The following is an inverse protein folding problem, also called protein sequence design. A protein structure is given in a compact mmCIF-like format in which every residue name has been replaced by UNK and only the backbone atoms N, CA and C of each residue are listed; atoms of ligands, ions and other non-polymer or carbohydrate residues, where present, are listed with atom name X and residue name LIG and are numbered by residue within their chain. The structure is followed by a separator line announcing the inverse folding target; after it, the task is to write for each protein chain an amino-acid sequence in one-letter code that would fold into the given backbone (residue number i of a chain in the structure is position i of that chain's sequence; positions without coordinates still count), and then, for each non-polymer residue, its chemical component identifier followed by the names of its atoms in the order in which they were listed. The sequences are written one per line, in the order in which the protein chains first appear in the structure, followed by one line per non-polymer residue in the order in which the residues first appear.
data_IF_085257407537
#
_entry.id   IF_085257407537
#
_cell.length_a   1.000
_cell.length_b   1.000
_cell.length_c   1.000
_cell.angle_alpha   90.00
_cell.angle_beta   90.00
_cell.angle_gamma   90.00
#
_symmetry.space_group_name_H-M   'P 1'
#
loop_
_entity.id
_entity.type
_entity.pdbx_description
1 polymer ?
#
# COMPACT_ATOMS: atom_id res chain seq x y z
N UNK A 1 -15.03 27.37 9.24
CA UNK A 1 -15.46 25.66 9.36
C UNK A 1 -15.71 24.58 8.46
N UNK A 2 -15.32 25.44 6.95
CA UNK A 2 -15.32 24.21 5.87
C UNK A 2 -13.72 23.63 5.57
N UNK A 3 -12.63 24.23 5.99
CA UNK A 3 -11.52 24.37 5.78
C UNK A 3 -10.77 23.21 6.66
N UNK A 4 -11.04 23.33 7.90
CA UNK A 4 -10.79 22.28 8.66
C UNK A 4 -10.93 20.50 8.72
N UNK A 5 -12.09 20.64 8.69
CA UNK A 5 -13.11 19.12 7.97
C UNK A 5 -13.02 18.64 6.42
N UNK A 6 -12.21 19.65 5.77
CA UNK A 6 -11.47 18.95 4.52
C UNK A 6 -9.93 18.86 4.93
N UNK A 7 -9.35 19.60 5.57
CA UNK A 7 -8.14 19.19 6.50
C UNK A 7 -8.12 17.52 6.94
N UNK A 8 -8.84 17.85 7.67
CA UNK A 8 -9.13 16.17 8.51
C UNK A 8 -9.70 15.03 7.75
N UNK A 9 -10.21 15.24 6.76
CA UNK A 9 -10.90 13.93 5.34
C UNK A 9 -9.70 13.64 4.63
N UNK A 10 -8.96 14.72 4.18
CA UNK A 10 -7.86 14.57 3.08
C UNK A 10 -6.78 13.67 3.99
N UNK A 11 -6.15 14.06 5.34
CA UNK A 11 -5.26 13.53 6.74
C UNK A 11 -6.05 11.95 6.32
N UNK A 12 -7.14 11.74 6.64
CA UNK A 12 -7.52 10.25 6.76
C UNK A 12 -7.44 9.46 5.25
N UNK A 13 -7.61 10.29 4.07
CA UNK A 13 -7.35 9.26 3.38
C UNK A 13 -5.88 9.13 2.79
N UNK A 14 -4.86 10.01 3.13
CA UNK A 14 -3.58 10.03 2.66
C UNK A 14 -2.62 8.91 3.84
N UNK A 15 -3.68 8.55 4.95
CA UNK A 15 -2.76 7.77 5.57
C UNK A 15 -3.56 6.21 5.86
N UNK A 16 -4.69 6.14 5.18
CA UNK A 16 -4.96 4.60 4.69
C UNK A 16 -4.47 4.52 3.34
N UNK A 17 -4.06 5.60 2.43
CA UNK A 17 -3.66 6.02 0.73
C UNK A 17 -2.79 4.13 0.66
N UNK A 18 -1.91 3.14 1.21
CA UNK A 18 -1.72 1.99 0.89
C UNK A 18 -2.40 1.33 1.14
N UNK A 19 -3.25 0.79 2.27
CA UNK A 19 -4.13 -0.15 1.84
C UNK A 19 -5.42 0.48 0.72
N UNK A 20 -5.80 1.77 0.55
CA UNK A 20 -6.83 1.23 -0.80
C UNK A 20 -6.11 0.83 -1.89
N UNK A 21 -5.13 1.75 -2.20
CA UNK A 21 -4.37 1.17 -3.03
C UNK A 21 -4.07 -0.68 -3.58
N UNK A 22 -4.00 -1.31 -2.60
CA UNK A 22 -4.20 -2.64 -2.50
C UNK A 22 -5.37 -3.16 -2.82
N UNK A 23 -6.36 -2.44 -2.01
CA UNK A 23 -7.81 -3.07 -2.60
C UNK A 23 -7.88 -2.59 -3.83
N UNK A 24 -7.53 -1.68 -4.62
CA UNK A 24 -8.08 -1.62 -5.89
C UNK A 24 -7.45 -2.77 -6.44
N UNK A 25 -6.18 -2.66 -6.72
CA UNK A 25 -5.43 -3.54 -7.36
C UNK A 25 -5.65 -4.59 -7.71
N UNK A 26 -6.11 -5.41 -6.15
CA UNK A 26 -6.59 -6.61 -5.99
C UNK A 26 -8.27 -6.73 -6.52
N UNK A 27 -8.69 -5.92 -6.35
CA UNK A 27 -10.11 -5.98 -6.57
C UNK A 27 -10.04 -5.73 -8.60
N UNK A 28 -9.30 -5.46 -9.29
CA UNK A 28 -8.50 -5.18 -10.62
C UNK A 28 -8.79 -6.68 -10.89
N UNK A 29 -7.32 -7.03 -10.36
CA UNK A 29 -7.04 -8.62 -10.40
C UNK A 29 -8.15 -9.84 -10.31
N UNK A 30 -8.93 -9.49 -9.20
CA UNK A 30 -9.61 -10.24 -9.03
C UNK A 30 -11.07 -10.75 -10.27
N UNK A 31 -11.27 -9.29 -10.59
CA UNK A 31 -12.58 -9.42 -11.82
C UNK A 31 -11.67 -10.11 -13.24
N UNK A 32 -10.93 -9.54 -13.21
CA UNK A 32 -9.82 -10.06 -14.71
C UNK A 32 -10.11 -11.49 -14.59
N UNK A 33 -9.52 -12.26 -13.47
CA UNK A 33 -9.41 -13.13 -12.79
C UNK A 33 -10.65 -14.60 -13.12
N UNK A 34 -11.97 -13.66 -12.65
CA UNK A 34 -13.32 -14.32 -12.71
C UNK A 34 -14.05 -14.14 -13.94
N UNK A 35 -13.64 -13.08 -14.70
CA UNK A 35 -14.27 -12.88 -16.26
C UNK A 35 -13.77 -14.10 -16.89
N UNK A 36 -12.24 -14.07 -16.66
CA UNK A 36 -11.80 -15.50 -17.34
C UNK A 36 -12.33 -16.83 -17.00
N UNK A 37 -12.12 -17.09 -15.50
CA UNK A 37 -12.82 -18.63 -15.52
C UNK A 37 -14.26 -18.60 -15.99
N UNK A 38 -14.96 -17.62 -15.41
CA UNK A 38 -16.31 -17.60 -16.32
C UNK A 38 -16.51 -17.60 -17.78
N UNK A 39 -15.67 -16.95 -18.83
CA UNK A 39 -15.84 -17.27 -20.33
C UNK A 39 -14.86 -18.58 -20.56
N UNK A 40 -14.40 -18.94 -19.75
CA UNK A 40 -13.78 -20.76 -19.79
C UNK A 40 -14.93 -21.93 -19.39
N UNK A 41 -16.27 -21.14 -19.12
CA UNK A 41 -17.27 -22.28 -18.39
C UNK A 41 -16.50 -23.48 -17.31
N UNK A 42 -15.42 -22.70 -16.40
CA UNK A 42 -15.02 -23.23 -15.65
C UNK A 42 -13.82 -23.83 -15.83
N UNK A 43 -13.44 -24.03 -16.85
CA UNK A 43 -12.15 -24.28 -16.97
C UNK A 43 -10.99 -23.88 -16.77
N UNK A 44 -10.96 -23.86 -15.38
CA UNK A 44 -9.38 -22.77 -14.97
C UNK A 44 -8.45 -23.89 -14.63
N UNK A 45 -6.80 -23.66 -14.94
CA UNK A 45 -5.95 -23.76 -14.24
C UNK A 45 -6.26 -24.19 -12.69
N UNK A 46 -5.59 -25.12 -11.53
CA UNK A 46 -5.85 -25.19 -10.39
C UNK A 46 -5.20 -23.68 -9.80
N UNK A 47 -4.50 -23.40 -10.27
CA UNK A 47 -3.39 -22.14 -9.55
C UNK A 47 -5.09 -20.99 -10.05
N UNK A 48 -5.21 -20.73 -11.11
CA UNK A 48 -6.20 -19.88 -11.11
C UNK A 48 -7.71 -19.91 -10.49
N UNK A 49 -8.00 -20.75 -10.35
CA UNK A 49 -9.20 -21.02 -8.91
C UNK A 49 -8.72 -20.88 -7.96
N UNK A 50 -7.60 -21.28 -7.71
CA UNK A 50 -6.78 -21.25 -6.28
C UNK A 50 -6.55 -19.56 -5.80
N UNK A 51 -5.90 -18.72 -6.62
CA UNK A 51 -5.70 -17.47 -6.59
C UNK A 51 -7.36 -16.39 -6.65
N UNK A 52 -8.09 -16.69 -7.50
CA UNK A 52 -9.25 -16.06 -7.11
C UNK A 52 -9.98 -16.04 -6.46
N UNK A 53 -9.94 -17.28 -5.17
CA UNK A 53 -10.25 -17.17 -3.99
C UNK A 53 -9.47 -16.40 -3.06
N UNK A 54 -8.08 -16.59 -2.97
CA UNK A 54 -7.43 -15.96 -2.06
C UNK A 54 -7.60 -14.62 -2.48
N UNK A 55 -7.50 -13.77 -3.66
CA UNK A 55 -7.83 -12.08 -3.69
C UNK A 55 -8.99 -11.77 -2.92
N UNK A 56 -9.98 -12.18 -2.95
CA UNK A 56 -11.07 -11.89 -2.04
C UNK A 56 -10.50 -11.63 -0.30
N UNK A 57 -9.79 -12.62 -0.26
CA UNK A 57 -9.69 -13.06 1.64
C UNK A 57 -8.64 -12.36 1.88
N UNK A 58 -7.68 -11.10 1.06
CA UNK A 58 -6.46 -10.41 1.18
C UNK A 58 -7.45 -9.09 0.90
N UNK A 59 -8.13 -8.64 -0.25
CA UNK A 59 -9.65 -8.01 -0.09
C UNK A 59 -9.70 -7.60 1.56
N UNK A 60 -10.59 -8.79 2.06
CA UNK A 60 -10.90 -8.25 3.44
C UNK A 60 -10.61 -8.04 4.54
N UNK A 61 -9.16 -8.27 4.45
CA UNK A 61 -7.90 -8.19 5.51
C UNK A 61 -7.35 -6.86 5.06
N UNK A 62 -7.19 -6.41 4.48
CA UNK A 62 -7.24 -4.81 4.09
C UNK A 62 -8.07 -3.85 4.39
N UNK A 63 -9.53 -4.53 4.08
CA UNK A 63 -10.66 -4.00 4.55
C UNK A 63 -10.64 -3.42 5.96
N UNK A 64 -10.12 -5.20 6.90
CA UNK A 64 -10.51 -4.90 8.30
C UNK A 64 -9.04 -4.36 8.22
N UNK A 65 -8.13 -3.08 7.89
CA UNK A 65 -6.89 -3.10 8.61
C UNK A 65 -7.14 -2.00 8.49
N UNK A 66 -8.03 -1.32 7.55
CA UNK A 66 -8.64 0.49 7.22
C UNK A 66 -9.05 0.40 8.46
N UNK A 67 -10.13 -0.37 9.44
CA UNK A 67 -10.68 0.23 10.62
C UNK A 67 -10.46 -0.25 11.46
N UNK A 68 -9.30 -1.43 11.81
CA UNK A 68 -8.89 -1.79 12.63
C UNK A 68 -8.12 -1.29 13.31
N UNK A 69 -6.99 -0.55 12.39
CA UNK A 69 -5.34 -0.18 11.96
C UNK A 69 -4.37 -0.79 13.29
N UNK A 70 -4.73 -2.40 13.41
CA UNK A 70 -3.68 -2.97 13.23
C UNK A 70 -2.30 -3.07 13.04
N UNK A 71 -1.60 -2.32 13.47
CA UNK A 71 -0.05 -2.40 12.86
C UNK A 71 0.86 -3.67 12.95
N UNK A 72 0.53 -4.53 13.60
CA UNK A 72 0.92 -6.25 13.20
C UNK A 72 0.99 -6.57 12.09
N UNK A 73 -0.55 -7.02 11.92
CA UNK A 73 -1.02 -7.03 10.38
C UNK A 73 -0.79 -6.35 9.15
N UNK A 74 -1.07 -4.93 9.06
CA UNK A 74 0.04 -3.98 8.49
C UNK A 74 0.67 -4.02 8.22
N UNK A 75 2.28 -4.08 9.26
CA UNK A 75 3.62 -4.25 8.78
C UNK A 75 3.69 -5.48 8.29
N UNK A 76 2.94 -6.99 8.41
CA UNK A 76 2.94 -8.30 7.95
C UNK A 76 3.16 -8.38 6.30
N UNK A 77 1.51 -7.32 5.74
CA UNK A 77 0.75 -7.29 4.69
C UNK A 77 1.92 -6.06 4.03
N UNK A 78 2.31 -5.02 4.68
CA UNK A 78 3.24 -4.41 4.04
C UNK A 78 4.27 -4.99 3.29
N UNK A 79 5.16 -6.36 4.44
CA UNK A 79 6.39 -6.35 4.26
C UNK A 79 6.25 -7.53 2.85
N UNK A 80 5.11 -8.78 2.54
CA UNK A 80 4.48 -9.25 1.82
C UNK A 80 4.41 -8.53 0.45
N UNK A 81 3.67 -7.23 0.08
CA UNK A 81 3.38 -6.67 -0.84
C UNK A 81 4.49 -5.94 -1.31
N UNK A 82 5.71 -5.31 -0.36
CA UNK A 82 6.88 -5.33 -0.90
C UNK A 82 8.03 -6.27 -1.11
N UNK A 83 8.05 -6.74 -1.06
CA UNK A 83 8.52 -8.57 -1.99
C UNK A 83 7.84 -8.66 -3.20
N UNK A 84 6.78 -8.95 -3.39
CA UNK A 84 5.83 -8.75 -4.27
C UNK A 84 6.18 -8.46 -5.31
N UNK A 85 6.27 -6.36 -5.15
CA UNK A 85 6.45 -5.16 -5.97
C UNK A 85 7.74 -5.26 -6.33
N UNK A 86 9.27 -5.96 -5.32
CA UNK A 86 10.38 -6.13 -5.55
C UNK A 86 10.48 -7.40 -6.68
N UNK A 87 9.78 -8.17 -6.35
CA UNK A 87 9.56 -9.64 -7.39
C UNK A 87 9.36 -9.00 -9.13
N UNK A 88 8.66 -8.35 -9.04
CA UNK A 88 7.41 -7.42 -10.38
C UNK A 88 8.14 -6.38 -10.78
N UNK A 89 9.22 -5.55 -9.98
CA UNK A 89 10.16 -4.82 -10.75
C UNK A 89 11.65 -5.63 -10.97
N UNK A 90 11.98 -6.53 -10.74
CA UNK A 90 13.27 -7.56 -11.16
C UNK A 90 12.53 -7.76 -12.42
N UNK A 91 11.61 -8.42 -12.66
CA UNK A 91 10.82 -9.43 -13.23
C UNK A 91 11.03 -8.02 -15.12
N UNK A 92 10.27 -6.98 -14.37
CA UNK A 92 9.93 -5.67 -15.69
C UNK A 92 11.37 -5.31 -15.77
N UNK A 93 12.28 -5.33 -15.15
CA UNK A 93 13.74 -5.10 -15.43
C UNK A 93 14.25 -5.89 -16.72
N UNK A 94 14.01 -6.73 -15.75
CA UNK A 94 14.96 -8.07 -17.02
C UNK A 94 14.26 -8.28 -18.27
N UNK A 95 12.93 -7.71 -18.66
CA UNK A 95 12.10 -7.92 -20.03
C UNK A 95 12.05 -6.82 -20.56
N UNK A 96 12.71 -5.40 -19.88
CA UNK A 96 12.26 -4.39 -20.06
C UNK A 96 13.15 -3.86 -21.79
N UNK A 97 14.06 -4.72 -22.34
CA UNK A 97 13.86 -4.27 -23.29
C UNK A 97 13.13 -4.59 -24.68
N UNK A 98 12.59 -5.83 -24.29
CA UNK A 98 11.98 -6.49 -25.10
C UNK A 98 10.17 -5.54 -25.15
N UNK A 99 10.12 -4.77 -24.52
CA UNK A 99 9.01 -3.68 -24.36
C UNK A 99 8.56 -2.59 -25.24
N UNK A 100 8.07 -3.04 -26.78
CA UNK A 100 8.20 -1.80 -27.61
C UNK A 100 7.51 -0.47 -27.86
N UNK A 101 6.50 -0.92 -26.28
CA UNK A 101 5.98 0.39 -26.34
C UNK A 101 6.19 1.06 -24.96
N UNK A 102 6.43 2.63 -25.02
CA UNK A 102 7.01 3.50 -24.13
C UNK A 102 6.09 3.53 -22.93
N UNK A 103 4.82 3.89 -23.38
CA UNK A 103 3.78 4.20 -22.85
C UNK A 103 3.17 3.14 -21.86
N UNK A 104 3.49 2.01 -22.23
CA UNK A 104 2.65 0.84 -21.55
C UNK A 104 4.38 0.36 -20.48
N UNK A 105 5.75 0.91 -20.97
CA UNK A 105 6.72 0.76 -20.02
C UNK A 105 6.61 1.86 -19.24
N UNK A 106 6.32 2.88 -19.71
CA UNK A 106 6.20 4.05 -18.35
C UNK A 106 5.01 3.81 -17.07
N UNK A 107 3.61 3.06 -17.63
CA UNK A 107 2.35 3.13 -16.96
C UNK A 107 2.64 1.88 -15.98
N UNK A 108 3.15 0.78 -16.16
CA UNK A 108 4.20 -0.47 -15.77
C UNK A 108 5.04 -0.28 -14.94
N UNK A 109 5.79 0.49 -15.24
CA UNK A 109 6.54 0.99 -14.06
C UNK A 109 6.50 1.86 -13.24
N UNK A 110 5.72 3.01 -13.08
CA UNK A 110 5.09 3.67 -12.66
C UNK A 110 4.20 2.80 -11.33
N UNK A 111 3.32 1.92 -11.96
CA UNK A 111 2.14 1.17 -11.08
C UNK A 111 3.27 0.15 -9.95
N UNK A 112 4.23 -0.20 -10.52
CA UNK A 112 4.89 -0.97 -9.56
C UNK A 112 6.04 -0.20 -8.57
N UNK A 113 6.52 0.53 -9.26
CA UNK A 113 6.77 1.62 -8.21
C UNK A 113 6.00 2.36 -7.47
N UNK A 114 4.86 2.77 -7.69
CA UNK A 114 4.15 3.00 -6.10
C UNK A 114 3.95 2.20 -5.45
N UNK A 115 3.28 0.62 -5.64
CA UNK A 115 3.10 -0.39 -5.23
C UNK A 115 4.28 -0.57 -4.32
N UNK A 116 5.59 -0.62 -4.82
CA UNK A 116 6.99 -0.52 -3.89
C UNK A 116 6.98 0.06 -2.74
N UNK A 117 6.41 1.89 -3.06
CA UNK A 117 6.50 2.56 -2.24
C UNK A 117 5.80 2.61 -1.35
N UNK A 118 4.56 2.31 -1.47
CA UNK A 118 3.11 2.15 -0.32
C UNK A 118 3.57 0.99 0.49
N UNK A 119 4.09 0.10 -0.43
CA UNK A 119 4.42 -1.56 0.66
C UNK A 119 5.21 -1.54 1.46
N UNK A 120 6.48 -0.28 1.17
CA UNK A 120 7.46 -0.08 2.35
C UNK A 120 6.79 1.10 3.63
N UNK A 121 6.05 1.72 3.19
CA UNK A 121 5.61 2.71 3.93
C UNK A 121 4.36 1.92 4.80
N UNK A 122 3.43 0.91 4.53
CA UNK A 122 3.38 0.09 5.29
C UNK A 122 4.49 -0.63 6.07
N UNK A 123 4.98 -1.32 5.69
CA UNK A 123 5.74 -1.99 6.42
C UNK A 123 6.88 -1.32 7.44
N UNK A 124 7.12 0.39 7.52
CA UNK A 124 7.65 0.87 7.94
C UNK A 124 6.82 2.05 9.13
N UNK A 125 5.66 1.73 8.89
CA UNK A 125 4.49 2.75 9.56
C UNK A 125 4.88 2.90 11.17
N UNK A 126 5.77 1.76 11.71
CA UNK A 126 6.11 2.01 13.16
C UNK A 126 7.18 2.78 13.29
N UNK A 127 7.98 3.47 12.23
CA UNK A 127 9.47 4.04 12.33
C UNK A 127 9.25 5.55 12.07
N UNK A 128 8.16 6.10 11.58
CA UNK A 128 7.51 7.06 10.76
C UNK A 128 7.05 8.01 12.17
N UNK A 129 6.39 7.15 12.94
CA UNK A 129 5.40 7.54 14.08
C UNK A 129 6.35 7.88 15.20
N UNK A 130 7.89 7.03 15.45
CA UNK A 130 8.80 7.57 16.39
C UNK A 130 9.70 8.80 16.18
N UNK A 131 10.46 8.79 14.90
CA UNK A 131 10.81 9.87 14.63
C UNK A 131 10.09 11.01 14.67
N UNK A 132 8.77 10.98 14.13
CA UNK A 132 7.78 12.79 14.33
C UNK A 132 7.56 12.65 15.87
N UNK A 133 7.37 11.85 16.51
CA UNK A 133 7.23 11.88 18.06
C UNK A 133 8.49 12.92 18.74
N UNK A 134 10.31 11.62 18.07
CA UNK A 134 11.27 11.93 19.26
C UNK A 134 11.04 13.88 18.47
N UNK A 135 11.32 13.87 17.38
CA UNK A 135 11.52 15.33 16.87
C UNK A 135 10.81 16.84 17.52
N UNK A 136 9.25 16.14 18.08
CA UNK A 136 8.70 16.79 18.91
C UNK A 136 8.67 16.74 20.37
N UNK A 137 9.23 15.94 20.86
CA UNK A 137 9.51 16.16 22.52
C UNK A 137 11.02 16.63 22.75
N UNK A 138 11.73 16.97 21.49
CA UNK A 138 13.12 17.64 21.54
C UNK A 138 12.84 19.50 21.10
N UNK A 139 11.98 19.50 20.92
CA UNK A 139 11.34 20.96 20.52
C UNK A 139 10.85 21.62 21.90
N UNK A 140 9.89 20.60 22.29
CA UNK A 140 9.14 21.30 23.68
C UNK A 140 10.15 21.36 24.92
N UNK A 141 11.31 20.71 24.73
CA UNK A 141 12.14 20.80 25.91
C UNK A 141 13.03 22.13 25.47
N UNK A 142 12.97 22.04 24.38
CA UNK A 142 14.10 23.36 24.31
C UNK A 142 13.58 24.79 24.32
N UNK A 143 12.15 24.96 24.22
CA UNK A 143 11.13 26.46 24.29
C UNK A 143 10.76 26.59 26.06
N UNK A 144 11.12 25.69 26.75
CA UNK A 144 10.93 25.60 28.07
C UNK A 144 12.11 25.73 29.36
N UNK A 145 12.94 26.71 29.10
CA UNK A 145 13.84 27.11 30.01
C UNK A 145 14.37 28.39 29.91
N UNK A 146 13.62 29.07 30.39
CA UNK A 146 13.77 30.41 30.77
C UNK A 146 13.63 30.27 32.15
N UNK A 147 14.33 30.11 33.39
CA UNK A 147 14.19 30.05 34.41
C UNK A 147 14.38 31.46 35.03
N UNK A 148 13.49 32.44 35.42
CA UNK A 148 14.01 33.82 35.99
C UNK A 148 14.85 33.10 37.82
N UNK A 149 15.95 33.59 37.56
CA UNK A 149 16.75 33.78 39.34
C UNK A 149 16.78 35.12 39.50
N UNK A 150 16.19 35.50 40.19
CA UNK A 150 16.26 36.86 41.09
C UNK A 150 17.83 37.78 40.96
#
# INVERSE_FOLDING_TARGET
MNTLVLKETGLRVFKNLPEIWYIILLSISTYKMVSFLIAKGGEGNNITFTLSAIFPILIGILIKQLFSKNKWISRLTGFIFSVISSYMLIAFLHEYREIANTLELMITGILIGISLLLGFKMWNASLLIKQYLSANYTTKTSAGKSITKE
#
